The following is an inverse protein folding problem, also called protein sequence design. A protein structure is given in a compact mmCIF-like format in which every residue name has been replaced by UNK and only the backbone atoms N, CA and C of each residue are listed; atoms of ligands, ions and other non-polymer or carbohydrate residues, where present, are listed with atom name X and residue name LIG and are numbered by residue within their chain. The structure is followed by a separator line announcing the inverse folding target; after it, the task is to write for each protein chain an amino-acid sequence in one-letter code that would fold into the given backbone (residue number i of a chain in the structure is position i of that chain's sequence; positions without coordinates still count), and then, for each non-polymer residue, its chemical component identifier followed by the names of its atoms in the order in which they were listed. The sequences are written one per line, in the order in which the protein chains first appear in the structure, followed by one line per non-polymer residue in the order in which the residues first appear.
data_IF_766880226463
#
_entry.id   IF_766880226463
#
_cell.length_a   1.000
_cell.length_b   1.000
_cell.length_c   1.000
_cell.angle_alpha   90.00
_cell.angle_beta   90.00
_cell.angle_gamma   90.00
#
_symmetry.space_group_name_H-M   'P 1'
#
loop_
_entity.id
_entity.type
_entity.pdbx_description
1 polymer ?
#
# COMPACT_ATOMS: atom_id res chain seq x y z
N UNK A 1 10.96 11.15 -29.33
CA UNK A 1 10.92 9.87 -28.32
C UNK A 1 9.65 9.21 -28.54
N UNK A 2 8.50 10.35 -29.22
CA UNK A 2 7.15 9.38 -29.57
C UNK A 2 7.94 7.91 -30.14
N UNK A 3 8.23 8.20 -31.54
CA UNK A 3 9.31 7.38 -32.23
C UNK A 3 10.06 5.55 -31.39
N UNK A 4 10.72 6.55 -30.82
CA UNK A 4 11.53 5.55 -29.90
C UNK A 4 10.53 4.04 -28.94
N UNK A 5 9.27 5.28 -28.23
CA UNK A 5 8.35 4.26 -27.30
C UNK A 5 7.73 3.35 -28.08
N UNK A 6 7.24 3.83 -29.59
CA UNK A 6 6.49 3.10 -30.81
C UNK A 6 7.53 1.37 -30.87
N UNK A 7 8.71 1.86 -30.93
CA UNK A 7 9.33 0.66 -31.10
C UNK A 7 9.36 -0.73 -30.38
N UNK A 8 9.48 -0.12 -29.21
CA UNK A 8 9.94 -0.34 -27.80
C UNK A 8 8.49 -1.65 -27.46
N UNK A 9 7.63 -0.77 -27.06
CA UNK A 9 5.83 -1.25 -26.30
C UNK A 9 4.69 -2.04 -27.08
N UNK A 10 5.29 -1.99 -28.12
CA UNK A 10 4.24 -2.73 -29.31
C UNK A 10 2.82 -2.16 -29.17
N UNK A 11 2.84 -1.03 -28.61
CA UNK A 11 1.28 -0.29 -27.57
C UNK A 11 0.80 -1.08 -27.03
N UNK A 12 0.08 -0.10 -26.07
CA UNK A 12 -0.56 -1.06 -25.18
C UNK A 12 -2.18 -1.08 -25.70
N UNK A 13 -2.34 -2.51 -25.63
CA UNK A 13 -3.56 -3.05 -26.14
C UNK A 13 -4.67 -1.93 -27.35
N UNK A 14 -4.82 -1.55 -27.80
CA UNK A 14 -5.88 -0.88 -28.14
C UNK A 14 -7.40 -0.40 -27.82
N UNK A 15 -7.93 -2.20 -27.61
CA UNK A 15 -9.38 -2.04 -26.59
C UNK A 15 -9.09 -1.54 -25.37
N UNK A 16 -8.11 -1.82 -24.39
CA UNK A 16 -7.41 -0.96 -23.58
C UNK A 16 -7.67 0.22 -23.54
N UNK A 17 -7.08 0.94 -24.44
CA UNK A 17 -7.05 2.34 -24.65
C UNK A 17 -8.53 2.80 -24.84
N UNK A 18 -9.38 2.39 -25.90
CA UNK A 18 -10.66 2.72 -25.92
C UNK A 18 -10.99 2.30 -24.85
N UNK A 19 -11.70 1.51 -23.76
CA UNK A 19 -12.16 1.05 -23.06
C UNK A 19 -11.58 2.18 -21.95
N UNK A 20 -10.48 2.30 -21.55
CA UNK A 20 -10.01 3.20 -21.04
C UNK A 20 -10.55 4.81 -21.29
N UNK A 21 -10.57 5.20 -22.09
CA UNK A 21 -10.62 6.45 -22.88
C UNK A 21 -12.16 6.98 -22.58
N UNK A 22 -13.07 5.54 -22.44
CA UNK A 22 -14.59 5.97 -22.30
C UNK A 22 -15.06 5.74 -20.86
N UNK A 23 -14.05 5.52 -20.36
CA UNK A 23 -14.06 5.06 -18.51
C UNK A 23 -14.17 6.66 -18.08
N UNK A 24 -13.04 7.24 -18.93
CA UNK A 24 -12.68 9.05 -18.71
C UNK A 24 -14.01 9.86 -18.70
N UNK A 25 -14.59 9.85 -20.19
CA UNK A 25 -15.02 10.62 -20.94
C UNK A 25 -16.54 10.28 -20.25
N UNK A 26 -16.80 9.69 -19.83
CA UNK A 26 -18.24 8.77 -19.49
C UNK A 26 -18.35 9.40 -17.51
N UNK A 27 -17.03 9.92 -17.20
CA UNK A 27 -16.63 10.43 -15.64
C UNK A 27 -17.03 8.98 -14.79
N UNK A 28 -16.60 7.67 -15.27
CA UNK A 28 -16.88 6.61 -14.85
C UNK A 28 -15.86 6.06 -13.67
N UNK A 29 -14.55 6.20 -14.16
CA UNK A 29 -12.92 6.62 -14.02
C UNK A 29 -13.44 7.48 -11.81
N UNK A 30 -13.68 8.92 -12.60
CA UNK A 30 -13.67 9.76 -11.18
C UNK A 30 -14.85 9.08 -10.26
N UNK A 31 -15.89 8.69 -10.18
CA UNK A 31 -17.08 8.15 -9.94
C UNK A 31 -16.11 6.77 -9.05
N UNK A 32 -15.28 5.86 -10.00
CA UNK A 32 -14.52 5.08 -9.23
C UNK A 32 -13.49 5.69 -8.33
N UNK A 33 -13.06 6.44 -8.25
CA UNK A 33 -11.89 7.13 -7.48
C UNK A 33 -12.19 7.36 -6.08
N UNK A 34 -13.47 8.23 -6.39
CA UNK A 34 -13.95 8.69 -5.28
C UNK A 34 -14.88 8.08 -4.38
N UNK A 35 -14.98 6.44 -4.99
CA UNK A 35 -15.38 5.05 -3.89
C UNK A 35 -14.56 4.54 -3.61
N UNK A 36 -13.34 4.61 -4.17
CA UNK A 36 -12.68 4.00 -3.64
C UNK A 36 -11.79 4.79 -2.53
N UNK A 37 -11.11 6.06 -2.61
CA UNK A 37 -10.82 6.96 -1.45
C UNK A 37 -11.81 6.52 -0.42
N UNK A 38 -13.13 6.75 -0.36
CA UNK A 38 -14.23 6.68 0.79
C UNK A 38 -13.72 5.22 1.41
N UNK A 39 -13.46 3.96 0.82
CA UNK A 39 -13.29 2.56 1.19
C UNK A 39 -12.03 2.59 1.52
N UNK A 40 -10.99 3.48 0.78
CA UNK A 40 -9.48 3.29 1.87
C UNK A 40 -9.44 4.14 3.51
N UNK A 41 -9.96 5.08 3.39
CA UNK A 41 -10.52 6.33 4.86
C UNK A 41 -10.86 5.13 5.75
N UNK A 42 -12.42 4.49 5.17
CA UNK A 42 -12.46 3.59 6.44
C UNK A 42 -11.79 2.56 6.44
N UNK A 43 -11.24 1.64 5.75
CA UNK A 43 -10.21 1.03 6.47
C UNK A 43 -8.95 1.36 6.93
N UNK A 44 -8.44 2.41 6.68
CA UNK A 44 -7.73 3.19 7.50
C UNK A 44 -7.74 3.26 9.08
N UNK A 45 -8.93 4.06 8.70
CA UNK A 45 -9.72 4.63 10.10
C UNK A 45 -9.86 3.61 11.57
N UNK A 46 -10.37 2.37 10.88
CA UNK A 46 -10.61 0.75 11.50
C UNK A 46 -9.43 0.75 11.73
N UNK A 47 -8.37 0.41 11.09
CA UNK A 47 -6.55 -0.18 11.17
C UNK A 47 -6.34 0.55 12.82
N UNK A 48 -6.23 1.90 12.68
CA UNK A 48 -5.76 2.88 13.23
C UNK A 48 -6.78 2.79 14.84
N UNK A 49 -8.14 2.49 14.78
CA UNK A 49 -8.71 2.42 15.82
C UNK A 49 -8.30 1.23 16.91
N UNK A 50 -8.18 -0.14 15.63
CA UNK A 50 -7.96 -1.37 16.46
C UNK A 50 -6.31 -1.29 16.78
N UNK A 51 -5.11 -0.55 16.32
CA UNK A 51 -4.22 -0.61 16.87
C UNK A 51 -4.15 0.59 18.36
N UNK A 52 -5.11 1.50 18.30
CA UNK A 52 -5.00 2.50 19.73
C UNK A 52 -5.43 1.43 20.37
N UNK A 53 -6.73 0.60 20.67
CA UNK A 53 -6.77 -0.30 21.31
C UNK A 53 -6.28 -1.46 22.12
N UNK A 54 -5.55 -1.97 21.12
CA UNK A 54 -4.64 -3.19 21.05
C UNK A 54 -3.17 -2.88 21.13
N UNK A 55 -2.66 -2.16 20.91
CA UNK A 55 -0.99 -1.68 20.44
C UNK A 55 -0.77 -0.40 20.62
N UNK A 56 -1.05 0.22 21.42
CA UNK A 56 -1.10 1.79 22.30
C UNK A 56 0.66 2.61 22.51
N UNK A 57 1.31 1.60 22.40
CA UNK A 57 2.78 2.15 22.13
C UNK A 57 3.11 1.92 21.02
N UNK A 58 2.79 1.40 20.08
CA UNK A 58 2.87 1.15 18.45
C UNK A 58 2.86 2.28 17.35
N UNK A 59 3.66 3.16 17.10
CA UNK A 59 3.61 4.39 16.27
C UNK A 59 3.32 4.12 14.87
N UNK A 60 1.96 4.08 14.35
CA UNK A 60 1.40 4.17 12.99
C UNK A 60 1.72 5.64 12.24
N UNK A 61 2.93 5.39 10.58
CA UNK A 61 2.82 6.50 9.96
C UNK A 61 2.35 5.60 8.70
N UNK A 62 2.08 6.75 8.04
CA UNK A 62 1.74 7.01 6.18
C UNK A 62 0.17 7.53 6.42
N UNK A 63 -0.08 7.64 7.20
CA UNK A 63 -1.62 8.35 7.39
C UNK A 63 -2.37 9.03 6.80
N UNK A 64 -1.46 10.11 5.77
CA UNK A 64 -1.64 11.01 4.92
C UNK A 64 -2.32 11.38 3.53
N UNK A 65 -1.98 9.66 2.85
CA UNK A 65 -2.09 9.24 1.46
C UNK A 65 -1.31 7.94 0.74
N UNK A 66 -2.30 7.31 0.91
CA UNK A 66 -1.67 5.78 0.35
C UNK A 66 -3.11 4.96 0.75
N UNK A 67 -2.26 3.30 0.13
CA UNK A 67 -3.48 1.98 0.73
C UNK A 67 -2.89 1.26 1.24
N UNK A 68 -1.01 1.62 2.28
CA UNK A 68 -0.61 1.19 3.26
C UNK A 68 -0.32 2.23 4.46
N UNK A 69 -0.36 1.40 5.26
CA UNK A 69 0.20 2.14 6.82
C UNK A 69 1.40 1.33 7.52
N UNK A 70 2.64 2.02 8.21
CA UNK A 70 3.43 1.38 8.22
C UNK A 70 3.04 1.70 9.98
N UNK A 71 3.40 0.63 10.48
CA UNK A 71 3.54 0.10 12.54
C UNK A 71 5.21 0.49 12.09
N UNK A 72 5.71 1.30 13.40
CA UNK A 72 7.04 0.93 14.61
C UNK A 72 7.01 0.16 14.68
N UNK A 73 7.68 -0.77 14.89
CA UNK A 73 8.45 -1.96 15.69
C UNK A 73 9.67 -1.62 16.75
N UNK A 74 10.09 -2.26 17.61
CA UNK A 74 11.12 -1.66 18.18
C UNK A 74 12.15 -1.91 17.67
N UNK A 75 12.40 -2.95 17.13
CA UNK A 75 14.07 -3.76 16.33
C UNK A 75 13.67 -4.80 15.35
N UNK A 76 14.53 -5.46 15.15
CA UNK A 76 14.56 -5.70 13.69
C UNK A 76 13.69 -7.58 14.20
N UNK A 77 14.33 -8.17 15.72
CA UNK A 77 13.82 -9.13 16.04
C UNK A 77 12.37 -9.05 16.20
N UNK A 78 11.92 -7.62 17.02
CA UNK A 78 10.45 -7.84 16.55
C UNK A 78 9.76 -7.52 15.47
N UNK A 79 10.47 -7.20 14.41
CA UNK A 79 9.65 -7.38 13.31
C UNK A 79 9.49 -8.89 12.74
N UNK A 80 10.73 -9.55 12.74
CA UNK A 80 10.78 -11.01 12.20
C UNK A 80 9.99 -11.64 13.34
N UNK A 81 9.54 -11.47 14.47
CA UNK A 81 8.68 -12.24 14.80
C UNK A 81 7.56 -12.12 14.72
N UNK A 82 6.70 -10.79 14.55
CA UNK A 82 5.56 -10.40 14.36
C UNK A 82 5.11 -11.15 12.50
N UNK A 83 6.04 -10.68 11.79
CA UNK A 83 5.99 -11.52 10.19
C UNK A 83 5.84 -12.77 10.72
N UNK A 84 6.39 -13.48 11.54
CA UNK A 84 6.19 -14.96 11.33
C UNK A 84 4.96 -15.32 12.12
N UNK A 85 4.60 -14.52 13.48
CA UNK A 85 3.82 -14.91 14.39
C UNK A 85 2.55 -14.51 13.08
N UNK A 86 2.21 -13.49 12.35
CA UNK A 86 1.10 -13.24 11.17
C UNK A 86 0.90 -14.43 10.31
N UNK A 87 2.00 -15.14 9.68
CA UNK A 87 2.54 -15.81 8.59
C UNK A 87 1.20 -17.54 9.25
N UNK A 88 1.91 -17.40 10.45
CA UNK A 88 1.29 -19.02 11.43
C UNK A 88 -0.70 -18.72 11.37
N UNK A 89 -1.24 -17.17 11.69
CA UNK A 89 -2.30 -16.67 11.28
C UNK A 89 -2.81 -16.35 10.09
N UNK A 90 -1.76 -16.71 9.25
CA UNK A 90 -2.59 -16.70 7.94
C UNK A 90 -3.05 -14.67 7.49
N UNK A 91 -2.67 -14.05 8.16
CA UNK A 91 -2.27 -12.65 8.30
C UNK A 91 -1.37 -12.17 6.91
N UNK A 92 -1.42 -11.75 5.80
CA UNK A 92 -0.20 -11.15 5.18
C UNK A 92 -0.07 -9.98 5.55
N UNK A 93 1.19 -9.98 5.91
CA UNK A 93 1.95 -8.63 6.45
C UNK A 93 3.69 -8.32 6.05
N UNK A 94 3.34 -7.08 5.71
CA UNK A 94 5.80 -7.44 4.97
C UNK A 94 6.31 -6.68 5.75
N UNK A 95 7.53 -7.01 6.53
CA UNK A 95 8.71 -6.73 6.99
C UNK A 95 8.90 -4.90 6.04
N UNK A 96 9.42 -3.78 6.85
CA UNK A 96 10.57 -2.77 6.38
C UNK A 96 11.24 -3.07 5.38
N UNK A 97 11.92 -4.19 6.13
CA UNK A 97 13.56 -4.67 5.80
C UNK A 97 13.84 -4.45 4.06
N UNK A 98 13.12 -5.07 3.39
CA UNK A 98 13.22 -5.04 1.80
C UNK A 98 12.91 -3.56 1.34
N UNK A 99 12.55 -2.29 1.97
CA UNK A 99 12.25 -1.23 1.33
C UNK A 99 13.34 -0.23 1.14
N UNK A 100 14.24 -0.78 2.64
CA UNK A 100 15.15 -0.13 2.66
C UNK A 100 16.73 -0.19 1.56
N UNK A 101 16.93 0.81 1.34
CA UNK A 101 18.20 1.27 0.10
C UNK A 101 19.72 1.05 0.38
N UNK A 102 19.81 1.59 1.77
CA UNK A 102 21.08 1.12 2.62
C UNK A 102 20.89 0.40 4.19
N UNK A 103 22.06 0.08 4.42
CA UNK A 103 21.72 -1.10 6.04
C UNK A 103 20.97 -0.64 7.08
N UNK A 104 19.93 -1.38 7.90
CA UNK A 104 18.76 -0.88 8.03
C UNK A 104 18.83 0.28 9.17
N UNK A 105 18.88 1.77 8.74
CA UNK A 105 18.98 2.54 9.67
C UNK A 105 18.06 3.03 10.57
N UNK A 106 18.17 2.44 11.66
CA UNK A 106 17.29 2.92 12.76
C UNK A 106 15.31 2.47 13.28
N UNK A 107 14.65 1.99 11.86
CA UNK A 107 13.64 1.78 12.01
C UNK A 107 12.88 0.56 11.77
N UNK A 108 12.39 -0.47 12.21
CA UNK A 108 11.98 -1.25 12.09
C UNK A 108 10.51 -1.33 12.31
N UNK A 109 9.62 -2.09 11.60
CA UNK A 109 8.12 -2.34 11.12
C UNK A 109 7.35 -3.20 9.68
N UNK A 110 6.05 -3.00 10.35
CA UNK A 110 5.48 -3.94 9.28
C UNK A 110 4.66 -2.63 8.65
N UNK A 111 4.88 -3.06 6.93
CA UNK A 111 3.56 -2.48 6.60
C UNK A 111 2.32 -3.23 6.00
N UNK A 112 1.07 -2.54 6.22
CA UNK A 112 -0.23 -2.83 6.75
C UNK A 112 -1.05 -2.59 5.31
N UNK A 113 -1.28 -3.56 4.64
CA UNK A 113 -2.06 -3.00 3.45
C UNK A 113 -1.74 -3.10 1.60
#
# INVERSE_FOLDING_TARGET
MVEAKRRTDRGTDILVQLAFAELIASGALDRYIRRMRRRYRQRRDALIDVLGRYAPAMSVHGTAAGLHAVVSLPDASAEAGVVAGAHERQIALTGMAPFWHREPGSISGIVVG
#
